data_IF_709195295301
#
_entry.id   IF_709195295301
#
_cell.length_a   1.000
_cell.length_b   1.000
_cell.length_c   1.000
_cell.angle_alpha   90.00
_cell.angle_beta   90.00
_cell.angle_gamma   90.00
#
_symmetry.space_group_name_H-M   'P 1'
#
loop_
_entity.id
_entity.type
_entity.pdbx_description
1 polymer ?
#
# COMPACT_ATOMS: atom_id res chain seq x y z
N UNK A 1 -10.14 0.88 -7.86
CA UNK A 1 -8.75 0.48 -8.30
C UNK A 1 -8.75 -0.90 -7.83
N UNK A 2 -8.10 -1.58 -8.90
CA UNK A 2 -7.49 -3.12 -9.04
C UNK A 2 -6.00 -3.25 -8.51
N UNK A 3 -5.78 -4.55 -8.04
CA UNK A 3 -4.39 -4.84 -7.37
C UNK A 3 -4.42 -5.89 -7.45
N UNK A 4 -3.25 -6.65 -8.44
CA UNK A 4 -2.95 -7.64 -8.14
C UNK A 4 -1.78 -8.29 -6.35
N UNK A 5 -2.39 -9.34 -6.24
CA UNK A 5 -1.34 -9.73 -4.65
C UNK A 5 -1.00 -10.88 -5.65
N UNK A 6 0.28 -11.07 -6.26
CA UNK A 6 1.81 -12.05 -6.38
C UNK A 6 1.87 -12.11 -4.95
N UNK A 7 1.93 -14.11 -4.66
CA UNK A 7 2.05 -14.61 -3.91
C UNK A 7 2.79 -15.95 -4.03
N UNK A 8 3.39 -16.57 -2.68
CA UNK A 8 3.35 -18.01 -3.15
C UNK A 8 2.33 -18.60 -2.32
N UNK A 9 2.24 -20.07 -3.74
CA UNK A 9 0.62 -20.83 -3.10
C UNK A 9 1.10 -22.01 -2.49
N UNK A 10 1.54 -21.47 -1.07
CA UNK A 10 1.76 -22.27 0.16
C UNK A 10 0.19 -21.38 1.14
N UNK A 11 0.35 -22.27 2.86
CA UNK A 11 -0.96 -22.33 3.35
C UNK A 11 -0.42 -20.55 3.74
N UNK A 12 1.06 -20.11 4.15
CA UNK A 12 1.25 -18.93 4.58
C UNK A 12 0.92 -17.91 3.68
N UNK A 13 1.49 -17.95 2.46
CA UNK A 13 1.44 -16.71 1.36
C UNK A 13 0.02 -16.68 1.58
N UNK A 14 -0.87 -17.69 0.88
CA UNK A 14 -2.42 -17.53 1.02
C UNK A 14 -2.92 -16.77 2.20
N UNK A 15 -2.71 -17.06 3.67
CA UNK A 15 -3.24 -16.52 4.72
C UNK A 15 -2.50 -14.98 5.00
N UNK A 16 -1.41 -14.47 4.66
CA UNK A 16 -0.96 -12.95 3.89
C UNK A 16 -2.00 -12.21 3.53
N UNK A 17 -1.61 -13.02 2.17
CA UNK A 17 -2.74 -12.44 0.65
C UNK A 17 -3.91 -12.27 1.34
N UNK A 18 -4.77 -13.27 1.82
CA UNK A 18 -6.28 -12.62 2.34
C UNK A 18 -6.49 -11.44 3.37
N UNK A 19 -5.49 -11.99 4.79
CA UNK A 19 -5.33 -10.68 5.62
C UNK A 19 -5.12 -9.83 4.90
N UNK A 20 -4.01 -9.50 4.15
CA UNK A 20 -3.65 -7.94 2.83
C UNK A 20 -5.08 -7.38 2.20
N UNK A 21 -5.79 -8.35 1.59
CA UNK A 21 -6.88 -7.94 0.91
C UNK A 21 -8.32 -7.63 1.49
N UNK A 22 -8.26 -8.10 2.65
CA UNK A 22 -9.33 -7.56 3.79
C UNK A 22 -8.83 -6.03 4.35
N UNK A 23 -7.57 -5.62 4.53
CA UNK A 23 -7.18 -4.41 4.85
C UNK A 23 -7.37 -3.59 3.82
N UNK A 24 -7.00 -4.12 2.65
CA UNK A 24 -6.71 -3.28 1.54
C UNK A 24 -8.31 -2.88 0.80
N UNK A 25 -9.44 -3.42 1.39
CA UNK A 25 -10.60 -2.87 0.88
C UNK A 25 -11.29 -1.83 1.42
N UNK A 26 -10.83 -2.37 3.30
CA UNK A 26 -11.16 -0.78 4.16
C UNK A 26 -10.70 0.28 2.81
N UNK A 27 -9.71 0.72 2.13
CA UNK A 27 -9.10 1.62 1.36
C UNK A 27 -10.28 1.66 0.18
N UNK A 28 -11.12 0.36 -0.55
CA UNK A 28 -11.98 0.33 -1.53
C UNK A 28 -10.88 0.12 -2.75
N UNK A 29 -10.10 -0.44 -2.60
CA UNK A 29 -8.77 -1.23 -3.03
C UNK A 29 -9.28 -3.18 -3.50
N UNK A 30 -9.34 -2.75 -4.62
CA UNK A 30 -9.93 -4.46 -4.90
C UNK A 30 -8.37 -5.52 -5.52
N UNK A 31 -8.25 -5.96 -4.16
CA UNK A 31 -7.04 -6.70 -3.93
C UNK A 31 -7.48 -8.21 -4.54
N UNK A 32 -7.05 -8.18 -6.24
CA UNK A 32 -7.12 -9.63 -6.82
C UNK A 32 -5.75 -10.90 -6.39
N UNK A 33 -6.77 -11.72 -5.65
CA UNK A 33 -5.99 -13.49 -5.28
C UNK A 33 -6.03 -14.04 -6.59
N UNK A 34 -5.43 -14.17 -7.91
CA UNK A 34 -5.54 -15.31 -9.08
C UNK A 34 -5.13 -16.37 -7.99
N UNK A 35 -5.79 -17.42 -7.38
CA UNK A 35 -5.32 -18.76 -7.26
C UNK A 35 -5.55 -19.98 -8.30
N UNK A 36 -4.33 -20.60 -8.13
CA UNK A 36 -3.61 -21.58 -9.33
C UNK A 36 -4.13 -22.77 -8.95
N UNK A 37 -5.13 -23.01 -8.02
CA UNK A 37 -5.71 -24.50 -7.82
C UNK A 37 -6.83 -24.44 -8.73
N UNK A 38 -6.99 -25.21 -9.83
CA UNK A 38 -8.24 -25.56 -10.30
C UNK A 38 -8.46 -27.07 -10.83
N UNK A 39 -9.54 -27.28 -11.47
CA UNK A 39 -9.63 -28.83 -12.04
C UNK A 39 -8.90 -29.24 -13.53
N UNK A 40 -8.76 -30.46 -13.80
CA UNK A 40 -7.84 -30.49 -15.25
C UNK A 40 -8.56 -30.13 -16.24
N UNK A 41 -8.14 -29.01 -17.42
CA UNK A 41 -8.08 -28.79 -18.91
C UNK A 41 -8.47 -27.59 -18.70
N UNK A 42 -8.38 -26.61 -18.36
CA UNK A 42 -8.53 -25.10 -17.91
C UNK A 42 -7.05 -24.17 -18.46
N UNK A 43 -7.38 -23.35 -19.17
CA UNK A 43 -6.15 -22.25 -19.89
C UNK A 43 -5.74 -21.14 -18.08
N UNK A 44 -5.00 -22.13 -17.49
CA UNK A 44 -4.36 -20.93 -16.67
C UNK A 44 -3.94 -19.96 -16.40
N UNK A 45 -2.71 -20.16 -17.24
CA UNK A 45 -2.02 -18.83 -17.44
C UNK A 45 -2.81 -17.64 -18.32
N UNK A 46 -3.35 -18.02 -19.01
CA UNK A 46 -4.60 -16.61 -19.50
C UNK A 46 -5.74 -15.84 -18.53
N UNK A 47 -6.02 -16.00 -17.58
CA UNK A 47 -6.52 -15.72 -16.57
C UNK A 47 -5.74 -15.35 -15.55
N UNK A 48 -4.74 -15.06 -15.53
CA UNK A 48 -3.37 -14.70 -15.14
C UNK A 48 -3.02 -13.61 -15.28
N UNK A 49 -3.01 -13.42 -16.55
CA UNK A 49 -2.76 -12.56 -17.49
C UNK A 49 -3.56 -11.47 -17.79
N UNK A 50 -5.25 -11.85 -17.81
CA UNK A 50 -6.21 -11.09 -17.51
C UNK A 50 -6.41 -10.34 -16.27
N UNK A 51 -6.24 -10.75 -15.13
CA UNK A 51 -6.07 -10.22 -13.73
C UNK A 51 -4.68 -9.44 -13.99
N UNK A 52 -3.97 -9.60 -14.47
CA UNK A 52 -2.55 -8.98 -14.58
C UNK A 52 -2.39 -7.49 -15.28
N UNK A 53 -3.39 -7.79 -16.50
CA UNK A 53 -3.57 -6.87 -17.25
C UNK A 53 -4.13 -5.38 -16.66
N UNK A 54 -5.66 -5.92 -16.18
CA UNK A 54 -6.58 -5.65 -15.11
C UNK A 54 -6.29 -4.82 -13.99
N UNK A 55 -5.45 -4.79 -13.77
CA UNK A 55 -4.65 -4.58 -12.40
C UNK A 55 -3.90 -3.03 -12.57
N UNK A 56 -4.08 -1.80 -11.37
CA UNK A 56 -3.31 -0.72 -11.70
C UNK A 56 -1.65 -0.95 -11.40
N UNK A 57 -1.43 -1.78 -10.40
CA UNK A 57 0.00 -2.43 -9.75
C UNK A 57 -0.31 -3.66 -9.31
N UNK A 58 1.36 -4.08 -9.17
CA UNK A 58 1.83 -5.91 -8.49
C UNK A 58 1.84 -5.65 -7.05
N UNK A 59 1.56 -6.38 -6.25
CA UNK A 59 1.75 -6.26 -4.79
C UNK A 59 2.41 -7.70 -4.46
N UNK A 60 3.86 -7.77 -4.77
CA UNK A 60 4.71 -9.19 -3.86
C UNK A 60 4.25 -9.36 -2.26
N UNK A 61 4.16 -10.44 -2.18
CA UNK A 61 4.12 -10.74 -0.82
C UNK A 61 5.43 -11.78 -0.64
N UNK A 62 6.31 -11.20 -0.07
CA UNK A 62 7.62 -12.28 -0.33
C UNK A 62 7.89 -12.59 1.01
N UNK A 63 6.67 -13.74 0.92
CA UNK A 63 6.91 -14.83 2.10
C UNK A 63 8.38 -15.65 1.62
N UNK A 64 8.56 -16.81 2.47
CA UNK A 64 9.72 -17.93 2.79
C UNK A 64 9.54 -18.50 1.25
N UNK A 65 10.12 -18.41 0.14
CA UNK A 65 10.59 -19.24 -1.02
C UNK A 65 9.83 -18.51 -2.21
N UNK A 66 9.43 -17.06 -1.89
CA UNK A 66 9.29 -16.53 -3.01
C UNK A 66 9.89 -16.10 -4.44
N UNK A 67 10.68 -16.06 -3.92
CA UNK A 67 12.14 -15.33 -4.60
C UNK A 67 12.50 -17.21 -6.13
N UNK A 68 12.05 -18.05 -5.26
CA UNK A 68 12.27 -19.15 -5.96
C UNK A 68 11.18 -19.75 -6.89
N UNK A 69 9.89 -19.20 -6.63
CA UNK A 69 8.51 -19.56 -7.38
C UNK A 69 8.94 -18.98 -8.50
N UNK A 70 8.92 -19.87 -9.41
CA UNK A 70 8.86 -19.03 -11.14
C UNK A 70 7.64 -18.65 -11.36
N UNK A 71 6.52 -19.10 -11.10
CA UNK A 71 4.86 -18.25 -10.96
C UNK A 71 5.51 -16.54 -10.80
N UNK A 72 5.69 -16.49 -9.63
CA UNK A 72 6.16 -15.13 -9.14
C UNK A 72 7.27 -14.58 -9.63
N UNK A 73 7.64 -14.68 -10.11
CA UNK A 73 9.21 -14.42 -10.75
C UNK A 73 8.84 -14.16 -12.39
N UNK A 74 7.90 -14.77 -13.37
CA UNK A 74 7.38 -14.60 -14.33
C UNK A 74 6.07 -13.49 -14.10
N UNK A 75 5.20 -13.40 -13.10
CA UNK A 75 4.15 -12.22 -12.53
C UNK A 75 4.93 -10.45 -12.70
N UNK A 76 6.10 -11.04 -11.71
CA UNK A 76 6.92 -9.73 -11.72
C UNK A 76 7.59 -9.24 -12.78
N UNK A 77 8.31 -10.15 -14.41
CA UNK A 77 8.27 -9.81 -15.23
C UNK A 77 7.81 -9.18 -15.92
N UNK A 78 6.31 -9.86 -16.40
CA UNK A 78 5.02 -9.52 -16.92
C UNK A 78 4.78 -7.98 -16.85
N UNK A 79 4.75 -8.02 -15.47
CA UNK A 79 4.11 -6.63 -14.70
C UNK A 79 5.41 -5.14 -14.85
N UNK A 80 6.79 -5.43 -14.74
CA UNK A 80 7.91 -4.92 -15.62
C UNK A 80 7.56 -4.87 -16.64
N UNK A 81 7.72 -5.09 -17.53
CA UNK A 81 7.54 -5.35 -18.96
C UNK A 81 6.10 -4.33 -19.96
N UNK A 82 5.09 -4.78 -19.02
CA UNK A 82 4.45 -3.65 -19.03
C UNK A 82 4.07 -2.47 -18.52
N UNK A 83 5.21 -2.14 -18.04
CA UNK A 83 5.43 -0.86 -16.94
C UNK A 83 4.11 -0.68 -15.70
N UNK A 84 3.80 -1.91 -15.27
CA UNK A 84 3.23 -1.76 -14.27
C UNK A 84 3.98 -1.61 -13.36
N UNK A 85 3.49 -0.55 -12.23
CA UNK A 85 4.27 -0.38 -10.89
C UNK A 85 4.22 -1.52 -9.67
N UNK A 86 5.34 -2.17 -9.59
CA UNK A 86 5.55 -3.51 -8.48
C UNK A 86 6.20 -2.79 -7.05
N UNK A 87 5.45 -3.58 -6.09
CA UNK A 87 5.65 -2.84 -5.02
C UNK A 87 6.51 -4.48 -4.46
N UNK A 88 7.27 -4.28 -3.83
CA UNK A 88 8.04 -5.23 -2.92
C UNK A 88 7.89 -5.36 -1.13
N UNK A 89 7.17 -6.29 -0.99
CA UNK A 89 7.05 -6.71 0.49
C UNK A 89 7.08 -7.39 1.66
N UNK A 90 8.48 -7.29 2.17
CA UNK A 90 8.94 -8.30 3.04
C UNK A 90 7.98 -8.83 4.14
N UNK A 91 7.47 -10.16 3.62
CA UNK A 91 6.82 -10.88 4.49
C UNK A 91 7.78 -11.86 5.79
N UNK A 92 8.90 -12.35 5.11
CA UNK A 92 10.24 -12.74 5.66
C UNK A 92 11.48 -12.12 5.18
N UNK A 93 12.04 -11.97 6.73
CA UNK A 93 13.59 -11.97 6.48
C UNK A 93 14.86 -12.27 5.41
N UNK A 94 14.63 -13.18 4.72
CA UNK A 94 15.61 -13.84 4.05
C UNK A 94 14.97 -13.41 2.92
N UNK A 95 13.92 -13.12 2.64
CA UNK A 95 13.48 -12.85 1.20
C UNK A 95 13.81 -11.58 0.62
N UNK A 96 14.32 -11.27 -0.35
CA UNK A 96 14.82 -10.00 -1.28
C UNK A 96 14.58 -9.66 -2.54
N UNK A 97 13.96 -8.87 -3.16
CA UNK A 97 14.03 -8.49 -4.01
C UNK A 97 15.06 -8.83 -5.04
N UNK A 98 14.73 -9.22 -6.16
CA UNK A 98 16.02 -9.90 -7.09
C UNK A 98 15.80 -8.67 -8.38
N UNK A 99 16.77 -8.89 -9.09
CA UNK A 99 16.81 -8.62 -10.71
C UNK A 99 16.64 -7.09 -10.56
N UNK A 100 15.79 -6.70 -11.79
CA UNK A 100 15.37 -4.89 -11.75
C UNK A 100 14.71 -4.83 -10.94
N UNK A 101 13.97 -4.84 -9.40
CA UNK A 101 13.64 -5.17 -8.84
C UNK A 101 14.25 -3.93 -7.44
N UNK A 102 15.50 -4.82 -7.54
CA UNK A 102 16.61 -4.20 -6.56
C UNK A 102 16.95 -2.80 -6.43
N UNK A 103 16.72 -2.22 -7.41
CA UNK A 103 16.81 -0.99 -7.51
C UNK A 103 16.12 0.18 -6.95
N UNK A 104 15.03 -0.40 -6.67
CA UNK A 104 13.85 -0.20 -5.73
C UNK A 104 13.64 -0.39 -4.60
N UNK A 105 13.44 0.56 -3.65
CA UNK A 105 13.63 0.13 -2.04
C UNK A 105 12.11 -0.92 -1.59
N UNK A 106 12.00 -1.57 -0.54
CA UNK A 106 10.96 -2.64 -0.33
C UNK A 106 10.21 -1.94 0.98
N UNK A 107 9.02 -2.72 1.15
CA UNK A 107 8.27 -2.00 2.43
C UNK A 107 8.74 -3.24 3.09
N UNK A 108 9.52 -3.03 4.31
CA UNK A 108 9.47 -3.78 5.42
C UNK A 108 7.25 -4.31 6.00
N UNK A 109 7.38 -5.74 6.34
CA UNK A 109 6.19 -5.89 7.21
C UNK A 109 6.46 -6.12 8.50
N UNK A 110 6.45 -5.72 9.61
CA UNK A 110 6.66 -5.65 10.88
C UNK A 110 5.74 -7.04 11.17
N UNK A 111 4.65 -7.02 11.13
CA UNK A 111 3.78 -8.14 11.85
C UNK A 111 2.62 -8.74 10.21
N UNK A 112 3.59 -9.83 10.17
CA UNK A 112 2.36 -10.35 8.73
C UNK A 112 1.17 -10.79 9.52
N UNK A 113 0.67 -11.02 10.77
CA UNK A 113 -1.02 -11.11 11.00
C UNK A 113 -1.45 -9.46 11.09
N UNK A 114 -1.00 -8.87 10.85
CA UNK A 114 -1.49 -7.51 11.71
C UNK A 114 -1.48 -6.61 10.19
N UNK A 115 -2.66 -6.46 8.96
CA UNK A 115 -2.14 -6.21 7.79
C UNK A 115 -2.67 -4.47 8.18
N UNK A 116 -3.06 -4.08 8.61
CA UNK A 116 -3.32 -2.24 9.16
C UNK A 116 -2.56 -1.31 8.39
N UNK A 117 -1.59 -1.70 9.19
CA UNK A 117 -0.07 -0.04 8.89
C UNK A 117 0.17 -0.60 7.87
N UNK A 118 0.41 -2.28 6.97
CA UNK A 118 1.21 -2.66 5.35
C UNK A 118 -0.36 -2.01 4.48
N UNK A 119 -1.19 -2.07 4.66
CA UNK A 119 -2.19 -1.40 3.99
C UNK A 119 -2.00 0.04 3.60
N UNK A 120 -2.19 0.79 5.07
CA UNK A 120 -1.86 2.52 4.40
C UNK A 120 -0.55 2.74 4.01
N UNK A 121 0.28 1.87 4.30
CA UNK A 121 1.59 2.10 3.54
C UNK A 121 1.40 1.86 2.18
N UNK A 122 0.86 1.11 1.75
CA UNK A 122 0.20 0.61 0.12
C UNK A 122 -0.37 1.78 -0.55
N UNK A 123 -1.47 2.15 0.26
CA UNK A 123 -2.32 3.67 0.04
C UNK A 123 -1.52 4.49 -0.38
N UNK A 124 -0.60 4.99 0.54
CA UNK A 124 0.31 6.32 0.78
C UNK A 124 0.93 5.76 -0.89
N UNK A 125 1.94 4.74 -1.31
CA UNK A 125 2.33 4.09 -2.59
C UNK A 125 1.56 4.52 -3.69
N UNK A 126 0.71 3.80 -3.78
CA UNK A 126 -0.10 4.17 -4.92
C UNK A 126 -0.46 5.35 -4.94
N UNK A 127 -1.56 6.06 -4.35
CA UNK A 127 -0.84 7.59 -3.89
C UNK A 127 0.30 8.40 -4.86
N UNK A 128 1.60 8.05 -4.48
CA UNK A 128 2.77 8.76 -4.98
C UNK A 128 3.42 8.33 -6.29
N UNK A 129 2.84 6.66 -6.70
CA UNK A 129 3.00 6.76 -8.08
C UNK A 129 2.07 7.75 -9.37
N UNK A 130 2.71 8.36 -9.91
CA UNK A 130 2.28 8.68 -11.04
C UNK A 130 1.04 7.88 -12.14
N UNK A 131 1.71 6.75 -11.84
CA UNK A 131 0.44 5.79 -13.06
C UNK A 131 -0.80 5.62 -12.24
N UNK A 132 -0.81 5.67 -10.90
CA UNK A 132 -1.77 5.11 -9.98
C UNK A 132 -2.62 5.67 -9.31
N UNK A 133 -2.06 7.30 -9.33
CA UNK A 133 -2.54 8.41 -8.77
C UNK A 133 -3.60 8.41 -8.63
N UNK A 134 -4.14 9.42 -10.01
CA UNK A 134 -5.58 9.69 -10.28
C UNK A 134 -6.73 8.14 -9.89
N UNK A 135 -6.48 7.47 -10.08
CA UNK A 135 -7.06 6.29 -9.95
C UNK A 135 -7.33 5.67 -8.41
N UNK A 136 -6.07 6.08 -7.76
CA UNK A 136 -6.14 5.97 -6.19
C UNK A 136 -6.89 7.23 -5.73
N UNK A 137 -6.76 7.94 -6.32
CA UNK A 137 -7.30 9.18 -5.30
C UNK A 137 -8.85 9.19 -5.56
N UNK A 138 -9.24 9.10 -6.92
CA UNK A 138 -10.96 8.38 -6.95
C UNK A 138 -11.33 7.28 -6.28
N UNK A 139 -10.56 6.61 -6.62
CA UNK A 139 -10.97 5.14 -5.35
C UNK A 139 -11.28 5.79 -3.70
N UNK A 140 -9.98 6.57 -3.09
CA UNK A 140 -9.84 6.83 -1.75
C UNK A 140 -11.36 8.17 -1.33
N UNK A 141 -11.47 9.01 -2.32
CA UNK A 141 -12.49 9.66 -2.26
C UNK A 141 -13.95 9.05 -1.96
N UNK A 142 -14.13 8.22 -3.03
CA UNK A 142 -15.71 7.07 -3.10
C UNK A 142 -15.44 6.33 -2.00
N UNK A 143 -14.31 5.74 -1.44
CA UNK A 143 -14.08 4.71 -0.09
C UNK A 143 -14.28 5.79 1.36
N UNK A 144 -14.34 6.93 0.83
CA UNK A 144 -14.28 7.78 2.12
C UNK A 144 -15.76 8.32 2.41
N UNK A 145 -16.88 8.29 1.24
CA UNK A 145 -17.99 8.53 1.68
C UNK A 145 -18.89 7.38 2.23
N UNK A 146 -18.58 6.07 1.52
CA UNK A 146 -19.04 4.85 2.15
C UNK A 146 -18.43 4.38 3.38
N UNK A 147 -17.29 5.16 3.86
CA UNK A 147 -17.00 4.39 4.69
C UNK A 147 -17.73 4.19 6.30
N UNK A 148 -17.79 2.86 6.58
CA UNK A 148 -18.77 2.47 7.78
C UNK A 148 -17.51 2.86 9.21
N UNK A 149 -16.58 2.86 9.54
CA UNK A 149 -16.04 2.53 10.69
C UNK A 149 -14.66 4.12 10.55
N UNK A 150 -14.87 4.43 11.93
CA UNK A 150 -13.59 5.77 12.26
C UNK A 150 -12.76 5.36 11.76
N UNK A 151 -12.37 4.02 11.73
CA UNK A 151 -10.92 3.46 11.64
C UNK A 151 -10.50 3.43 10.03
N UNK A 152 -11.52 3.00 8.98
CA UNK A 152 -11.63 2.77 7.80
C UNK A 152 -11.76 4.26 7.54
N UNK A 153 -12.16 5.43 7.64
CA UNK A 153 -12.02 7.19 7.75
C UNK A 153 -10.97 7.31 7.96
N UNK A 154 -10.47 7.07 8.55
CA UNK A 154 -8.58 7.67 9.21
C UNK A 154 -7.76 7.13 8.57
N UNK A 155 -7.44 6.02 7.81
CA UNK A 155 -6.77 5.13 6.68
C UNK A 155 -7.15 5.96 5.81
N UNK A 156 -8.46 5.38 4.87
CA UNK A 156 -8.30 6.17 4.17
C UNK A 156 -7.81 7.94 3.88
N UNK A 157 -8.30 8.61 4.67
CA UNK A 157 -7.51 9.87 4.61
C UNK A 157 -6.63 10.11 5.15
N UNK A 158 -5.56 9.23 5.49
CA UNK A 158 -3.87 9.02 5.99
C UNK A 158 -3.92 8.55 4.50
N UNK A 159 -4.38 8.21 3.42
CA UNK A 159 -3.53 7.69 2.09
C UNK A 159 -4.15 9.08 1.45
N UNK A 160 -5.05 9.47 1.26
CA UNK A 160 -5.36 11.23 0.40
C UNK A 160 -4.10 12.18 0.70
N UNK A 161 -4.06 12.09 2.46
CA UNK A 161 -3.06 12.99 2.68
C UNK A 161 -1.59 13.10 1.71
N UNK A 162 -1.22 12.02 1.00
CA UNK A 162 -0.47 11.99 0.55
C UNK A 162 -0.34 12.78 -1.18
N UNK A 163 -1.35 12.87 -1.39
CA UNK A 163 -1.56 13.50 -2.69
C UNK A 163 -1.36 15.22 -2.61
N UNK A 164 -1.30 15.87 -3.72
CA UNK A 164 0.04 17.00 -3.61
C UNK A 164 -0.90 18.57 -3.53
N UNK A 165 -2.35 17.83 -3.74
CA UNK A 165 -3.76 18.99 -3.63
C UNK A 165 -5.00 17.71 -3.89
N UNK A 166 -6.03 18.37 -3.39
CA UNK A 166 -7.48 18.32 -4.53
C UNK A 166 -7.92 19.20 -4.87
N UNK A 167 -8.77 19.33 -5.94
CA UNK A 167 -9.50 19.94 -6.75
C UNK A 167 -10.58 20.58 -5.47
N UNK A 168 -11.72 21.88 -5.87
CA UNK A 168 -12.75 22.10 -5.35
C UNK A 168 -13.96 21.05 -5.06
N UNK A 169 -14.12 20.71 -6.78
CA UNK A 169 -15.15 19.64 -6.72
C UNK A 169 -14.99 18.56 -6.23
N UNK A 170 -13.62 17.70 -5.80
CA UNK A 170 -12.97 16.53 -4.83
C UNK A 170 -13.57 17.32 -3.36
N UNK A 171 -13.16 18.18 -2.72
CA UNK A 171 -13.19 18.69 -1.71
C UNK A 171 -14.70 18.80 -1.04
N UNK A 172 -15.46 19.49 -2.33
CA UNK A 172 -17.03 19.13 -2.29
C UNK A 172 -18.08 17.85 -1.70
N UNK A 173 -16.93 16.39 -2.37
CA UNK A 173 -17.38 15.34 -2.44
C UNK A 173 -17.13 14.97 -0.94
N UNK A 174 -16.00 15.46 -0.57
CA UNK A 174 -15.41 14.97 0.81
C UNK A 174 -16.08 15.94 1.86
N UNK A 175 -16.64 16.98 1.70
CA UNK A 175 -17.37 18.18 2.68
C UNK A 175 -18.94 17.32 2.74
N UNK A 176 -19.36 16.77 1.63
CA UNK A 176 -20.68 16.13 1.26
C UNK A 176 -20.48 15.03 2.24
N UNK A 177 -19.75 14.32 2.10
CA UNK A 177 -19.54 12.98 2.66
C UNK A 177 -19.17 13.55 4.48
N UNK A 178 -18.92 14.47 4.70
CA UNK A 178 -18.89 14.54 6.49
C UNK A 178 -20.10 14.87 6.66
N UNK A 179 -20.93 15.86 5.92
CA UNK A 179 -22.32 16.06 5.95
C UNK A 179 -23.12 15.07 6.28
N UNK A 180 -22.91 13.73 5.23
CA UNK A 180 -23.77 12.75 5.36
C UNK A 180 -23.66 11.88 6.06
N UNK A 181 -22.51 11.09 6.43
CA UNK A 181 -21.79 10.13 6.43
C UNK A 181 -21.13 10.97 8.20
N UNK A 182 -22.16 10.12 9.64
CA UNK A 182 -21.21 10.31 10.44
C UNK A 182 -19.67 9.86 10.82
N UNK A 183 -19.74 8.31 10.03
CA UNK A 183 -18.40 8.13 10.15
C UNK A 183 -17.22 8.83 10.06
N UNK A 184 -17.68 9.68 8.83
CA UNK A 184 -16.45 10.89 8.78
C UNK A 184 -16.57 12.09 9.33
N UNK A 185 -17.77 12.17 9.48
CA UNK A 185 -18.04 13.53 10.22
C UNK A 185 -17.16 13.50 11.47
N UNK A 186 -17.16 12.28 12.73
CA UNK A 186 -17.08 12.45 13.93
C UNK A 186 -15.72 11.33 14.17
N UNK A 187 -14.92 10.96 12.90
CA UNK A 187 -13.36 10.36 13.12
C UNK A 187 -12.84 11.80 13.29
N UNK A 188 -11.75 11.44 14.10
CA UNK A 188 -11.01 12.41 14.92
C UNK A 188 -9.55 11.86 14.67
N UNK A 189 -8.27 12.83 14.30
CA UNK A 189 -7.24 12.21 14.90
C UNK A 189 -6.83 12.98 15.94
N UNK A 190 -5.94 12.06 17.21
CA UNK A 190 -5.69 13.05 18.48
C UNK A 190 -4.22 13.34 18.34
N UNK A 191 -3.63 14.53 19.01
CA UNK A 191 -2.15 14.98 18.64
C UNK A 191 -2.20 14.54 20.35
N UNK A 192 -0.98 14.16 20.88
CA UNK A 192 -0.37 14.12 22.12
C UNK A 192 0.01 15.45 22.74
N UNK A 193 -0.14 16.84 21.89
CA UNK A 193 0.34 17.87 22.58
C UNK A 193 -0.72 18.59 23.68
N UNK A 194 0.25 18.25 24.86
CA UNK A 194 -0.74 19.32 26.17
C UNK A 194 -1.51 18.66 26.62
N UNK A 195 -1.82 17.57 27.30
CA UNK A 195 -2.36 16.94 28.50
C UNK A 195 -4.18 17.08 28.71
N UNK A 196 -4.19 16.97 27.21
CA UNK A 196 -5.63 17.38 26.91
C UNK A 196 -5.93 16.71 25.72
N UNK A 197 -6.92 15.47 24.99
CA UNK A 197 -6.65 15.18 24.14
C UNK A 197 -7.98 15.77 23.14
N UNK A 198 -7.43 16.92 22.52
CA UNK A 198 -8.27 17.52 21.31
C UNK A 198 -8.38 16.99 20.24
N UNK A 199 -8.75 15.86 19.74
CA UNK A 199 -9.17 15.76 18.84
C UNK A 199 -9.64 16.38 17.46
N UNK A 200 -8.85 16.43 16.36
CA UNK A 200 -8.94 17.46 15.41
C UNK A 200 -9.84 16.34 14.09
N UNK A 201 -11.02 17.07 13.73
CA UNK A 201 -11.78 16.33 12.62
C UNK A 201 -10.71 15.94 11.25
N UNK A 202 -11.19 14.43 10.89
CA UNK A 202 -9.98 14.27 9.56
C UNK A 202 -10.24 14.90 8.94
N UNK A 203 -11.11 15.31 7.93
CA UNK A 203 -11.58 16.80 7.15
C UNK A 203 -10.29 17.58 7.70
N UNK A 204 -10.81 18.77 8.88
CA UNK A 204 -9.88 19.30 8.89
C UNK A 204 -8.44 19.06 8.96
N UNK A 205 -8.14 17.86 9.47
CA UNK A 205 -6.61 17.00 9.58
C UNK A 205 -5.73 17.03 8.03
N UNK A 206 -6.67 16.47 7.57
CA UNK A 206 -6.58 16.64 5.85
C UNK A 206 -5.56 17.68 4.89
N UNK A 207 -7.18 19.20 5.27
CA UNK A 207 -6.69 20.43 4.90
C UNK A 207 -5.23 20.82 5.55
N UNK A 208 -5.41 20.55 6.72
CA UNK A 208 -4.12 21.28 7.28
C UNK A 208 -2.71 20.40 6.78
N UNK A 209 -2.78 19.32 6.26
CA UNK A 209 -1.63 18.37 6.12
C UNK A 209 -1.22 18.51 4.54
N UNK A 210 -2.78 18.88 3.52
CA UNK A 210 -2.37 19.23 1.45
C UNK A 210 -2.33 20.61 2.14
N UNK A 211 -2.49 21.75 2.64
CA UNK A 211 -1.78 22.95 3.02
C UNK A 211 -0.35 23.17 3.30
N UNK A 212 -0.01 22.01 4.15
CA UNK A 212 1.45 22.27 3.95
C UNK A 212 2.12 21.95 3.19
N UNK A 213 1.67 20.86 2.36
CA UNK A 213 2.45 20.48 1.14
C UNK A 213 2.46 21.41 0.54
N UNK A 214 1.26 22.01 -0.17
CA UNK A 214 1.89 23.54 -1.35
C UNK A 214 2.33 24.65 -0.73
N UNK A 215 2.80 24.43 0.43
CA UNK A 215 3.95 25.79 0.94
C UNK A 215 5.33 24.98 1.11
N UNK A 216 5.38 23.53 1.17
CA UNK A 216 7.30 22.95 1.07
C UNK A 216 7.18 22.53 -0.74
N UNK A 217 7.74 23.40 -1.60
CA UNK A 217 7.86 23.05 -2.57
C UNK A 217 9.36 22.40 -2.48
N UNK A 218 10.19 21.60 -1.97
CA UNK A 218 11.23 20.97 -2.03
C UNK A 218 10.75 19.41 -2.55
N UNK A 219 11.79 18.86 -2.84
CA UNK A 219 11.51 17.10 -3.35
C UNK A 219 11.05 16.53 -2.12
N UNK A 220 9.87 15.85 -1.85
CA UNK A 220 9.02 15.63 -0.81
C UNK A 220 10.27 13.87 -0.42
N UNK A 221 11.12 13.70 0.05
CA UNK A 221 11.73 12.47 0.62
C UNK A 221 10.24 11.37 1.23
N UNK A 222 9.92 9.88 1.19
CA UNK A 222 9.19 9.62 1.43
C UNK A 222 9.40 9.64 2.85
N UNK A 223 8.41 9.59 3.72
CA UNK A 223 8.44 9.56 4.91
C UNK A 223 8.68 8.83 6.31
N UNK A 224 9.83 9.38 7.14
CA UNK A 224 11.12 9.02 7.97
C UNK A 224 10.89 7.45 8.53
N UNK A 225 10.03 7.15 8.24
CA UNK A 225 10.13 5.66 9.13
C UNK A 225 11.37 4.46 8.01
N UNK A 226 11.68 4.97 6.84
CA UNK A 226 12.22 4.28 6.27
C UNK A 226 13.91 4.42 6.39
N UNK A 227 14.54 5.47 7.53
CA UNK A 227 16.11 5.52 7.68
C UNK A 227 16.20 4.49 8.77
N UNK A 228 16.35 2.89 8.49
CA UNK A 228 17.35 1.90 9.46
C UNK A 228 18.39 2.26 8.55
N UNK A 229 19.70 2.99 8.72
CA UNK A 229 20.87 2.73 7.70
C UNK A 229 21.05 1.41 8.63
N UNK A 230 21.65 0.65 7.54
CA UNK A 230 22.72 -0.93 8.31
C UNK A 230 23.38 -0.33 8.96
N UNK A 231 23.59 -0.92 10.14
CA UNK A 231 24.58 -0.42 11.02
C UNK A 231 26.29 -1.15 10.10
N UNK A 232 27.20 -0.46 10.12
CA UNK A 232 28.16 -1.07 9.71
C UNK A 232 28.93 -2.72 10.37
N UNK A 233 29.03 -3.28 9.18
CA UNK A 233 29.77 -4.72 9.86
C UNK A 233 30.90 -4.21 10.35
N UNK A 234 31.62 -4.55 11.45
CA UNK A 234 32.81 -4.55 12.08
C UNK A 234 33.93 -5.96 11.19
N UNK A 235 34.55 -5.08 10.54
CA UNK A 235 35.84 -6.51 9.43
C UNK A 235 36.51 -6.86 10.89
N UNK A 236 36.64 -8.29 10.52
CA UNK A 236 37.59 -9.09 11.11
C UNK A 236 39.03 -8.79 11.33
N UNK A 237 39.96 -8.21 12.48
CA UNK A 237 41.06 -8.16 12.28
C UNK A 237 42.31 -8.74 12.22
N UNK A 238 42.56 -8.97 11.73
CA UNK A 238 43.74 -9.68 11.09
C UNK A 238 44.83 -9.98 12.47
N UNK A 239 45.15 -11.07 12.95
CA UNK A 239 46.10 -11.63 14.00
C UNK A 239 47.38 -11.83 13.33
N UNK A 240 48.52 -10.84 14.06
CA UNK A 240 50.25 -11.09 13.37
C UNK A 240 50.35 -12.53 14.08
N UNK A 241 51.45 -12.82 13.09
CA UNK A 241 52.06 -14.24 12.97
C UNK A 241 52.96 -13.71 14.08
#
# INVERSE_FOLDING_TARGET
MQVFLSYREDEKGKEYASALREELAILGINAIMASRSIRPGAVWAQTILEHLEASSALLCIASRGYTESPWCQQEIGWAIGHGIPVLWMCYDSKEHSVGFLMDKQELDVPDPSSQAETAREIGTWLAAQEKTREEARATFIRALADSSTYRQTRDIVYALATLDSLTDDEWQQIDEAAATNRQVREAHFYSDRNNGMSGIPVTDWLRRQLNKSANNTWPRRLPVSILKTRGGGRAPRRDPR
#
